data_IF_751151595682
#
_entry.id   IF_751151595682
#
_cell.length_a   1.000
_cell.length_b   1.000
_cell.length_c   1.000
_cell.angle_alpha   90.00
_cell.angle_beta   90.00
_cell.angle_gamma   90.00
#
_symmetry.space_group_name_H-M   'P 1'
#
loop_
_entity.id
_entity.type
_entity.pdbx_description
1 polymer ?
#
# COMPACT_ATOMS: atom_id res chain seq x y z
N UNK A 1 -12.83 -5.39 15.15
CA UNK A 1 -13.43 -5.88 13.70
C UNK A 1 -13.00 -7.11 13.85
N UNK A 2 -14.30 -7.92 13.37
CA UNK A 2 -14.05 -9.53 13.11
C UNK A 2 -14.22 -9.46 11.38
N UNK A 3 -12.78 -10.44 11.21
CA UNK A 3 -13.31 -11.35 9.74
C UNK A 3 -13.74 -12.73 9.31
N UNK A 4 -14.70 -12.45 8.39
CA UNK A 4 -15.18 -13.62 7.98
C UNK A 4 -15.04 -14.28 6.69
N UNK A 5 -15.16 -15.30 6.20
CA UNK A 5 -14.60 -16.33 5.15
C UNK A 5 -16.35 -16.58 4.19
N UNK A 6 -16.90 -16.10 3.79
CA UNK A 6 -18.06 -16.25 3.61
C UNK A 6 -17.86 -16.74 1.59
N UNK A 7 -17.02 -16.51 1.20
CA UNK A 7 -16.40 -17.22 -0.23
C UNK A 7 -15.75 -18.21 -0.22
N UNK A 8 -15.86 -18.99 1.02
CA UNK A 8 -14.59 -20.04 1.23
C UNK A 8 -13.35 -20.30 0.60
N UNK A 9 -12.27 -18.92 0.64
CA UNK A 9 -11.46 -18.78 0.18
C UNK A 9 -10.26 -20.27 1.29
N UNK A 10 -9.25 -20.22 0.33
CA UNK A 10 -8.46 -21.35 0.74
C UNK A 10 -7.50 -20.87 2.28
N UNK A 11 -7.66 -21.70 3.09
CA UNK A 11 -6.89 -21.01 4.45
C UNK A 11 -5.78 -20.11 4.35
N UNK A 12 -5.09 -21.16 3.08
CA UNK A 12 -3.24 -20.12 3.05
C UNK A 12 -3.74 -18.60 2.58
N UNK A 13 -4.51 -18.13 1.90
CA UNK A 13 -5.34 -17.13 1.68
C UNK A 13 -5.66 -16.29 2.44
N UNK A 14 -6.44 -16.71 3.33
CA UNK A 14 -7.45 -16.23 4.68
C UNK A 14 -6.16 -15.33 5.55
N UNK A 15 -4.95 -16.46 5.69
CA UNK A 15 -4.35 -16.31 7.24
C UNK A 15 -2.99 -15.49 6.11
N UNK A 16 -3.05 -15.39 4.86
CA UNK A 16 -2.16 -14.25 4.37
C UNK A 16 -2.80 -12.94 4.77
N UNK A 17 -3.87 -12.90 4.13
CA UNK A 17 -4.57 -11.27 3.86
C UNK A 17 -4.86 -10.79 5.86
N UNK A 18 -4.53 -11.88 6.43
CA UNK A 18 -4.83 -11.53 8.05
C UNK A 18 -3.47 -11.14 8.59
N UNK A 19 -2.39 -11.59 8.12
CA UNK A 19 -1.15 -11.20 8.68
C UNK A 19 -0.59 -9.82 7.78
N UNK A 20 -1.36 -9.85 6.84
CA UNK A 20 -0.65 -8.26 5.91
C UNK A 20 -1.40 -7.47 6.81
N UNK A 21 -2.77 -7.83 6.95
CA UNK A 21 -3.56 -6.18 7.73
C UNK A 21 -2.84 -5.76 9.16
N UNK A 22 -1.89 -6.57 10.01
CA UNK A 22 -1.41 -6.58 11.10
C UNK A 22 0.12 -5.84 10.78
N UNK A 23 0.36 -5.58 9.60
CA UNK A 23 2.19 -5.15 9.39
C UNK A 23 2.06 -3.97 9.48
N UNK A 24 1.19 -3.03 9.13
CA UNK A 24 0.92 -1.49 8.97
C UNK A 24 1.17 -0.03 9.99
N UNK A 25 1.24 -0.79 11.05
CA UNK A 25 1.99 0.20 12.16
C UNK A 25 3.05 1.07 11.60
N UNK A 26 2.67 2.27 11.75
CA UNK A 26 3.86 2.93 11.53
C UNK A 26 4.18 3.51 12.46
N UNK A 27 4.13 3.27 13.71
CA UNK A 27 3.87 3.80 15.00
C UNK A 27 4.01 5.87 14.99
N UNK A 28 2.92 6.51 13.74
CA UNK A 28 2.70 8.10 13.97
C UNK A 28 0.87 7.43 14.08
N UNK A 29 0.46 8.32 15.27
CA UNK A 29 -0.75 8.89 15.34
C UNK A 29 -1.79 8.76 13.91
N UNK A 30 -1.47 9.12 13.21
CA UNK A 30 -2.64 9.20 11.85
C UNK A 30 -1.61 8.70 10.46
N UNK A 31 -2.02 7.95 9.45
CA UNK A 31 -1.42 7.95 8.09
C UNK A 31 -2.08 8.59 7.38
N UNK A 32 -1.48 9.13 6.23
CA UNK A 32 -2.00 10.33 5.02
C UNK A 32 -2.97 9.61 4.86
N UNK A 33 -3.07 8.41 4.20
CA UNK A 33 -3.93 7.81 3.86
C UNK A 33 -5.54 7.83 4.91
N UNK A 34 -5.73 7.82 6.30
CA UNK A 34 -6.38 7.97 6.81
C UNK A 34 -6.47 8.98 6.92
N UNK A 35 -5.55 10.62 6.69
CA UNK A 35 -6.42 11.71 6.31
C UNK A 35 -7.17 11.83 5.32
N UNK A 36 -7.29 11.40 4.42
CA UNK A 36 -7.77 11.69 3.14
C UNK A 36 -9.33 10.96 3.22
N UNK A 37 -9.54 10.35 4.39
CA UNK A 37 -10.68 9.44 4.38
C UNK A 37 -11.74 10.66 5.28
N UNK A 38 -12.93 10.38 5.03
CA UNK A 38 -14.03 11.66 6.05
C UNK A 38 -14.49 11.19 7.15
N UNK A 39 -13.11 12.16 8.18
CA UNK A 39 -13.36 12.20 9.40
C UNK A 39 -14.65 11.68 10.14
N UNK A 40 -15.75 11.91 9.58
CA UNK A 40 -17.03 11.19 10.05
C UNK A 40 -16.81 9.38 10.38
N UNK A 41 -16.55 9.18 9.16
CA UNK A 41 -16.54 7.48 8.75
C UNK A 41 -15.23 7.10 9.73
N UNK A 42 -14.16 7.53 9.71
CA UNK A 42 -13.35 7.30 10.77
C UNK A 42 -13.66 7.10 12.01
N UNK A 43 -14.46 7.95 12.78
CA UNK A 43 -14.84 8.48 13.94
C UNK A 43 -15.97 7.04 14.24
N UNK A 44 -16.79 7.12 13.45
CA UNK A 44 -17.77 5.47 13.76
C UNK A 44 -16.89 4.34 13.91
N UNK A 45 -16.00 4.42 12.61
CA UNK A 45 -15.17 3.00 12.85
C UNK A 45 -14.04 2.78 14.24
N UNK A 46 -13.68 3.54 14.64
CA UNK A 46 -13.02 3.79 15.57
C UNK A 46 -13.93 3.10 16.96
N UNK A 47 -15.30 4.20 16.48
CA UNK A 47 -16.24 3.83 17.96
C UNK A 47 -16.87 2.32 17.97
N UNK A 48 -17.10 2.00 16.83
CA UNK A 48 -17.62 0.68 16.31
C UNK A 48 -16.84 -0.42 16.25
N UNK A 49 -15.55 -0.23 16.04
CA UNK A 49 -14.74 -1.31 15.25
C UNK A 49 -15.03 -2.90 16.13
N UNK A 50 -15.04 -3.21 17.20
CA UNK A 50 -15.53 -4.57 17.59
C UNK A 50 -16.79 -4.65 17.27
N UNK A 51 -18.26 -4.19 16.68
CA UNK A 51 -19.39 -4.18 15.96
C UNK A 51 -19.07 -4.32 14.24
N UNK A 52 -17.65 -4.05 13.90
CA UNK A 52 -17.26 -4.44 12.23
C UNK A 52 -17.03 -5.61 12.01
N UNK A 53 -17.68 -6.26 10.82
CA UNK A 53 -17.56 -7.45 9.95
C UNK A 53 -17.25 -6.80 8.69
N UNK A 54 -16.22 -7.84 8.38
CA UNK A 54 -15.81 -7.88 7.02
C UNK A 54 -15.42 -8.96 6.43
N UNK A 55 -15.38 -8.93 5.14
CA UNK A 55 -14.72 -10.46 4.24
C UNK A 55 -13.92 -10.36 3.78
N UNK A 56 -13.40 -11.43 4.26
CA UNK A 56 -11.48 -11.70 3.46
C UNK A 56 -11.64 -11.34 2.28
N UNK A 57 -12.07 -11.47 1.54
CA UNK A 57 -12.48 -11.27 -0.02
C UNK A 57 -12.71 -9.75 -0.31
N UNK A 58 -12.80 -8.85 0.61
CA UNK A 58 -12.73 -7.39 0.50
C UNK A 58 -11.26 -7.08 0.74
N UNK A 59 -10.31 -7.58 1.44
CA UNK A 59 -9.03 -7.51 1.77
C UNK A 59 -8.35 -7.75 -0.13
N UNK A 60 -8.94 -9.05 -0.45
CA UNK A 60 -7.98 -9.54 -1.63
C UNK A 60 -7.33 -8.27 -2.35
N UNK A 61 -7.86 -7.40 -3.46
CA UNK A 61 -7.81 -6.35 -4.04
C UNK A 61 -6.75 -5.87 -3.21
N UNK A 62 -6.39 -5.29 -1.97
CA UNK A 62 -5.72 -4.75 -1.25
C UNK A 62 -4.31 -5.82 -1.50
N UNK A 63 -4.22 -6.90 -1.14
CA UNK A 63 -3.16 -7.94 -1.10
C UNK A 63 -2.68 -7.87 -2.44
N UNK A 64 -3.20 -8.49 -3.34
CA UNK A 64 -2.85 -7.73 -4.77
C UNK A 64 -2.10 -6.71 -5.52
N UNK A 65 -2.98 -5.39 -5.08
CA UNK A 65 -2.15 -4.10 -4.47
C UNK A 65 -0.82 -4.15 -4.62
N UNK A 66 -0.66 -4.60 -3.31
CA UNK A 66 0.44 -4.69 -1.87
C UNK A 66 1.56 -5.84 -3.07
N UNK A 67 0.90 -6.78 -3.70
CA UNK A 67 1.86 -7.81 -4.96
C UNK A 67 2.46 -6.92 -5.47
N UNK A 68 1.88 -5.86 -6.38
CA UNK A 68 2.42 -5.13 -7.27
C UNK A 68 3.65 -4.15 -7.17
N UNK A 69 3.39 -3.54 -5.41
CA UNK A 69 4.24 -2.22 -5.15
C UNK A 69 5.62 -3.31 -4.64
N UNK A 70 5.56 -4.51 -4.33
CA UNK A 70 6.53 -5.66 -3.64
C UNK A 70 7.48 -6.21 -5.07
N UNK A 71 6.27 -6.22 -6.51
CA UNK A 71 7.00 -6.93 -7.50
C UNK A 71 7.96 -5.42 -8.23
N UNK A 72 7.60 -4.40 -8.13
CA UNK A 72 8.22 -3.29 -8.57
C UNK A 72 9.39 -2.74 -8.18
N UNK A 73 9.25 -2.95 -6.49
CA UNK A 73 10.50 -3.26 -5.35
C UNK A 73 11.45 -3.55 -5.55
N UNK A 74 11.34 -5.08 -5.89
CA UNK A 74 12.12 -6.22 -6.07
C UNK A 74 12.54 -5.98 -7.44
N UNK A 75 11.85 -5.31 -8.61
CA UNK A 75 12.76 -5.49 -9.76
C UNK A 75 13.38 -4.27 -10.20
N UNK A 76 13.58 -3.05 -9.05
CA UNK A 76 14.25 -1.66 -9.13
C UNK A 76 15.52 -2.33 -8.22
N UNK A 77 15.62 -2.97 -7.13
CA UNK A 77 16.52 -3.67 -6.35
C UNK A 77 17.35 -4.56 -7.23
N UNK A 78 16.40 -5.69 -7.93
CA UNK A 78 17.59 -6.29 -8.76
C UNK A 78 18.00 -5.47 -9.62
N UNK A 79 17.48 -4.59 -10.52
CA UNK A 79 18.30 -3.65 -11.44
C UNK A 79 19.84 -2.66 -11.06
N UNK A 80 19.19 -2.68 -9.81
CA UNK A 80 20.86 -1.82 -9.01
C UNK A 80 21.87 -2.99 -8.81
N UNK A 81 21.20 -4.34 -8.56
CA UNK A 81 22.53 -4.96 -8.16
C UNK A 81 23.00 -5.65 -9.60
N UNK A 82 22.98 -5.38 -10.63
CA UNK A 82 23.49 -5.57 -11.70
C UNK A 82 24.79 -4.50 -12.62
N UNK A 83 25.69 -5.30 -12.59
CA UNK A 83 27.23 -4.96 -13.00
C UNK A 83 27.08 -4.12 -14.65
N UNK A 84 26.29 -4.44 -15.57
CA UNK A 84 26.51 -4.51 -16.74
C UNK A 84 25.19 -3.42 -17.16
N UNK A 85 24.76 -2.21 -16.86
CA UNK A 85 24.44 -1.29 -17.03
C UNK A 85 24.80 -0.09 -17.33
N UNK A 86 24.30 0.35 -18.81
CA UNK A 86 25.03 1.64 -18.97
C UNK A 86 25.26 2.57 -17.90
N UNK A 87 26.09 3.87 -18.22
CA UNK A 87 26.30 4.71 -17.39
C UNK A 87 24.70 5.64 -16.77
N UNK A 88 23.79 5.99 -18.13
CA UNK A 88 22.67 6.51 -17.78
C UNK A 88 22.01 5.86 -17.37
N UNK A 89 22.03 4.58 -17.36
CA UNK A 89 21.08 3.63 -16.63
C UNK A 89 21.10 3.63 -14.82
N UNK A 90 22.74 3.07 -14.93
CA UNK A 90 23.48 3.11 -13.59
C UNK A 90 22.55 4.71 -12.85
N UNK A 91 22.86 5.91 -13.11
CA UNK A 91 22.79 7.34 -12.66
C UNK A 91 21.47 7.50 -12.39
N UNK A 92 20.33 7.06 -13.13
CA UNK A 92 19.33 6.83 -12.86
C UNK A 92 18.38 6.11 -11.70
N UNK A 93 18.67 4.58 -12.17
CA UNK A 93 18.59 3.89 -10.89
C UNK A 93 18.96 4.31 -9.58
N UNK A 94 20.58 4.47 -9.61
CA UNK A 94 20.74 5.69 -8.01
C UNK A 94 19.88 6.36 -7.58
N UNK A 95 18.66 7.11 -8.69
CA UNK A 95 18.31 8.22 -8.45
C UNK A 95 16.89 7.69 -7.95
N UNK A 96 16.80 6.64 -7.67
CA UNK A 96 15.37 5.77 -7.83
C UNK A 96 15.45 5.29 -6.19
N UNK A 97 14.16 6.11 -5.13
CA UNK A 97 14.08 5.57 -4.38
C UNK A 97 12.73 4.81 -4.09
N UNK A 98 12.38 4.11 -3.37
CA UNK A 98 11.53 2.76 -3.23
C UNK A 98 10.91 2.71 -1.75
N UNK A 99 9.43 2.78 -1.34
CA UNK A 99 8.92 2.63 -0.07
C UNK A 99 9.15 3.38 0.80
N UNK A 100 9.98 4.54 0.45
CA UNK A 100 10.39 5.00 1.17
C UNK A 100 9.05 6.14 2.22
N UNK A 101 9.31 5.85 3.85
CA UNK A 101 8.37 6.24 4.57
C UNK A 101 8.69 7.37 4.84
N UNK A 102 8.02 8.73 4.94
CA UNK A 102 8.24 9.86 5.87
C UNK A 102 7.04 9.97 6.83
N UNK A 103 7.52 10.59 7.56
CA UNK A 103 7.09 11.39 8.98
C UNK A 103 7.01 12.98 8.92
N UNK A 104 6.15 13.41 9.67
CA UNK A 104 5.77 14.64 9.87
C UNK A 104 4.87 15.34 11.06
N UNK A 105 5.14 15.97 11.83
CA UNK A 105 4.43 16.48 12.73
C UNK A 105 3.84 17.91 12.61
N UNK A 106 2.29 18.19 13.06
CA UNK A 106 1.73 19.30 12.84
C UNK A 106 0.76 19.15 14.41
N UNK A 107 0.95 20.18 15.32
CA UNK A 107 0.43 20.64 16.49
C UNK A 107 0.51 19.43 17.55
N UNK A 108 1.28 19.05 17.85
CA UNK A 108 1.91 17.55 18.81
C UNK A 108 1.44 16.11 18.10
N UNK A 109 0.78 16.29 16.35
CA UNK A 109 0.15 15.11 16.11
C UNK A 109 0.91 14.62 15.35
N UNK A 110 1.09 13.36 15.15
CA UNK A 110 1.92 12.23 14.21
C UNK A 110 1.50 12.02 13.01
N UNK A 111 2.31 12.29 12.29
CA UNK A 111 1.23 11.42 10.49
C UNK A 111 3.06 10.63 10.13
N UNK A 112 2.22 9.94 9.57
CA UNK A 112 3.52 9.04 8.52
C UNK A 112 2.30 8.87 7.23
N UNK A 113 3.54 8.98 5.90
CA UNK A 113 3.09 8.50 4.85
C UNK A 113 4.13 7.81 4.09
N UNK A 114 3.71 6.74 2.92
CA UNK A 114 4.84 6.20 2.48
C UNK A 114 4.86 6.14 0.82
N UNK A 115 5.82 6.80 -0.19
CA UNK A 115 5.62 7.18 -1.28
C UNK A 115 6.02 5.55 -1.88
N UNK A 116 5.34 5.09 -3.05
CA UNK A 116 5.77 3.68 -3.41
C UNK A 116 7.04 3.90 -4.39
N UNK A 117 7.70 4.91 -4.95
CA UNK A 117 8.47 5.36 -5.96
C UNK A 117 8.51 6.91 -6.27
N UNK A 118 10.09 7.24 -5.23
CA UNK A 118 10.70 8.71 -5.72
C UNK A 118 11.44 8.45 -7.19
N UNK A 119 11.49 8.80 -8.24
CA UNK A 119 12.17 9.28 -9.18
C UNK A 119 12.86 10.96 -9.03
N UNK A 120 13.80 10.79 -8.54
CA UNK A 120 15.35 12.38 -8.67
C UNK A 120 15.07 12.94 -9.85
N UNK A 121 15.46 11.98 -11.13
CA UNK A 121 15.44 12.85 -12.49
C UNK A 121 14.37 13.38 -13.24
N UNK A 122 12.75 12.88 -13.00
CA UNK A 122 11.67 13.45 -13.09
C UNK A 122 10.87 14.58 -11.66
N UNK A 123 12.00 14.75 -10.39
CA UNK A 123 11.16 15.33 -9.12
C UNK A 123 9.86 14.34 -9.47
N UNK A 124 9.66 13.70 -9.31
CA UNK A 124 8.83 13.15 -8.85
C UNK A 124 8.02 12.08 -8.09
N UNK A 125 6.80 11.91 -7.24
CA UNK A 125 6.56 10.86 -6.75
C UNK A 125 5.82 10.28 -7.70
N UNK A 126 5.89 8.85 -7.65
CA UNK A 126 5.12 7.67 -8.56
C UNK A 126 3.97 7.27 -7.65
N UNK A 127 3.04 7.03 -7.76
CA UNK A 127 1.80 6.13 -6.86
C UNK A 127 1.27 5.09 -7.94
N UNK A 128 1.53 3.58 -7.78
CA UNK A 128 0.83 2.66 -8.84
C UNK A 128 -0.72 2.31 -8.12
N UNK A 129 -1.65 2.16 -9.05
CA UNK A 129 -2.79 2.00 -8.58
C UNK A 129 -3.47 0.48 -8.92
N UNK A 130 -3.69 -0.41 -8.42
CA UNK A 130 -4.34 -1.46 -9.00
C UNK A 130 -5.81 -1.28 -8.79
N UNK A 131 -6.38 -1.31 -10.25
CA UNK A 131 -7.67 -1.05 -10.41
C UNK A 131 -8.33 -2.09 -11.25
N UNK A 132 -9.52 -2.65 -10.71
CA UNK A 132 -10.37 -3.92 -11.73
C UNK A 132 -11.40 -2.53 -12.76
N UNK A 133 -10.64 -2.96 -13.65
CA UNK A 133 -12.01 -2.56 -15.18
C UNK A 133 -13.01 -2.81 -15.10
N UNK A 134 -14.25 -2.53 -15.06
CA UNK A 134 -15.53 -3.47 -15.55
C UNK A 134 -15.56 -2.88 -16.78
N UNK A 135 -15.16 -3.62 -18.09
CA UNK A 135 -15.46 -3.61 -19.18
C UNK A 135 -17.17 -3.59 -19.37
N UNK A 136 -18.08 -3.06 -19.36
CA UNK A 136 -19.31 -2.93 -19.56
C UNK A 136 -19.53 -3.31 -20.99
N UNK A 137 -19.37 -4.79 -21.64
CA UNK A 137 -20.09 -5.49 -22.52
C UNK A 137 -21.67 -5.11 -22.45
N UNK A 138 -21.61 -4.12 -23.53
CA UNK A 138 -22.73 -3.87 -23.68
C UNK A 138 -22.91 -4.91 -24.96
N UNK A 139 -24.04 -5.50 -24.75
CA UNK A 139 -24.87 -5.94 -25.78
C UNK A 139 -25.91 -5.42 -26.49
#
# INVERSE_FOLDING_TARGET
MRLTNNHNLERVGVEAIKFWDTSHDAGADYSITQLLDSPRVRLLREAHDDELVEDVQEHFFALLGSGVHKSIEFALEGLRERDDLDPGMRDWIDGVETERRMWGELDGVTFSGQMDVYDKSLNAIIDFKAIATYERISK
#
